data_IF_813062115147
#
_entry.id   IF_813062115147
#
_cell.length_a   1.000
_cell.length_b   1.000
_cell.length_c   1.000
_cell.angle_alpha   90.00
_cell.angle_beta   90.00
_cell.angle_gamma   90.00
#
_symmetry.space_group_name_H-M   'P 1'
#
loop_
_entity.id
_entity.type
_entity.pdbx_description
1 polymer ?
#
# COMPACT_ATOMS: atom_id res chain seq x y z
N UNK A 1 -37.48 -28.37 40.04
CA UNK A 1 -37.53 -27.56 41.21
C UNK A 1 -36.19 -28.02 41.68
N UNK A 2 -35.44 -27.39 42.87
CA UNK A 2 -34.16 -27.84 43.29
C UNK A 2 -32.87 -26.90 42.41
N UNK A 3 -32.97 -25.57 42.34
CA UNK A 3 -32.43 -24.70 43.86
C UNK A 3 -30.71 -24.31 43.53
N UNK A 4 -30.89 -22.90 43.42
CA UNK A 4 -29.31 -22.48 42.91
C UNK A 4 -28.94 -21.97 44.67
N UNK A 5 -27.70 -22.63 44.17
CA UNK A 5 -26.54 -22.09 45.99
C UNK A 5 -25.25 -21.12 44.86
N UNK A 6 -26.23 -20.19 45.15
CA UNK A 6 -25.27 -18.69 44.77
C UNK A 6 -24.11 -18.57 45.63
N UNK A 7 -23.07 -19.02 45.30
CA UNK A 7 -21.67 -18.39 46.64
C UNK A 7 -21.25 -16.73 46.19
N UNK A 8 -21.62 -15.91 46.83
CA UNK A 8 -21.41 -14.53 45.79
C UNK A 8 -19.86 -14.00 46.02
N UNK A 9 -18.73 -14.87 46.16
CA UNK A 9 -17.73 -14.51 46.46
C UNK A 9 -16.49 -15.68 46.78
N UNK A 10 -15.62 -16.42 46.03
CA UNK A 10 -14.39 -17.05 46.34
C UNK A 10 -13.21 -16.59 46.14
N UNK A 11 -12.87 -16.10 47.30
CA UNK A 11 -11.72 -15.50 48.27
C UNK A 11 -10.29 -15.90 47.76
N UNK A 12 -9.56 -14.54 47.02
CA UNK A 12 -8.45 -15.15 46.10
C UNK A 12 -7.41 -15.45 47.63
N UNK A 13 -6.70 -16.22 46.69
CA UNK A 13 -5.20 -16.80 46.99
C UNK A 13 -4.18 -16.61 46.66
N UNK A 14 -3.21 -15.13 46.77
CA UNK A 14 -2.28 -14.85 46.28
C UNK A 14 -0.93 -15.39 46.47
N UNK A 15 -0.46 -16.58 45.06
CA UNK A 15 1.04 -17.09 45.44
C UNK A 15 2.05 -15.89 44.75
N UNK A 16 2.92 -15.45 45.15
CA UNK A 16 4.01 -14.61 44.85
C UNK A 16 4.87 -15.56 44.13
N UNK A 17 5.49 -15.21 42.51
CA UNK A 17 6.49 -15.54 41.80
C UNK A 17 6.94 -14.64 41.07
N UNK A 18 8.01 -13.87 41.08
CA UNK A 18 8.36 -12.75 40.41
C UNK A 18 8.81 -13.61 38.30
N UNK A 19 8.42 -13.22 37.33
CA UNK A 19 9.62 -13.76 36.45
C UNK A 19 9.22 -12.81 35.11
N UNK A 20 10.17 -11.73 34.31
CA UNK A 20 9.43 -11.06 33.52
C UNK A 20 8.84 -11.39 32.30
N UNK A 21 7.85 -10.45 31.21
CA UNK A 21 8.08 -10.73 30.09
C UNK A 21 8.16 -9.56 29.43
N UNK A 22 8.83 -10.36 28.42
CA UNK A 22 9.52 -9.32 27.18
C UNK A 22 8.56 -9.50 26.23
N UNK A 23 8.01 -7.73 26.00
CA UNK A 23 6.97 -6.96 24.53
C UNK A 23 6.33 -8.54 24.41
N UNK A 24 4.94 -8.06 24.45
CA UNK A 24 3.75 -8.20 23.68
C UNK A 24 3.28 -7.02 23.47
N UNK A 25 3.59 -6.68 21.87
CA UNK A 25 3.11 -5.50 20.95
C UNK A 25 2.07 -5.59 20.55
N UNK A 26 0.61 -5.40 21.66
CA UNK A 26 -0.67 -5.44 20.86
C UNK A 26 -1.09 -4.30 20.79
N UNK A 27 -2.00 -3.65 19.34
CA UNK A 27 -2.83 -3.31 19.22
C UNK A 27 -3.74 -2.06 20.08
N UNK A 28 -3.48 -0.78 19.39
CA UNK A 28 -4.22 0.10 19.35
C UNK A 28 -4.04 1.22 18.04
N UNK A 29 -4.97 1.01 17.48
CA UNK A 29 -5.92 1.64 16.33
C UNK A 29 -5.21 3.17 17.00
N UNK A 30 -5.17 3.88 16.45
CA UNK A 30 -5.20 5.08 15.87
C UNK A 30 -4.88 5.40 14.02
N UNK A 31 -6.15 5.60 13.79
CA UNK A 31 -6.53 5.55 12.42
C UNK A 31 -6.16 7.21 11.91
N UNK A 32 -5.43 7.32 11.03
CA UNK A 32 -5.35 8.77 10.49
C UNK A 32 -6.99 8.91 10.02
N UNK A 33 -7.08 10.71 10.12
CA UNK A 33 -8.32 11.38 9.63
C UNK A 33 -9.44 11.44 10.70
N UNK A 34 -8.98 11.98 11.57
CA UNK A 34 -10.09 12.73 12.35
C UNK A 34 -9.68 13.84 13.46
N UNK A 35 -10.07 15.04 13.70
CA UNK A 35 -9.66 16.40 13.97
C UNK A 35 -11.32 16.19 14.84
N UNK A 36 -11.50 15.88 15.77
CA UNK A 36 -12.71 17.04 16.65
C UNK A 36 -12.36 16.65 18.40
N UNK A 37 -12.47 17.38 19.04
CA UNK A 37 -11.97 17.74 20.40
C UNK A 37 -13.42 17.53 21.21
N UNK A 38 -13.83 15.63 21.82
CA UNK A 38 -14.35 15.27 22.69
C UNK A 38 -13.64 15.52 24.18
N UNK A 39 -14.11 16.96 24.78
CA UNK A 39 -14.05 16.58 26.70
C UNK A 39 -14.65 15.56 27.36
N UNK A 40 -13.42 15.04 27.84
CA UNK A 40 -14.09 14.40 29.19
C UNK A 40 -12.78 14.05 29.79
N UNK A 41 -13.09 14.10 31.68
CA UNK A 41 -12.45 14.44 32.25
C UNK A 41 -11.75 12.91 33.13
N UNK A 42 -10.59 12.99 32.97
CA UNK A 42 -9.54 11.94 33.66
C UNK A 42 -8.41 12.69 33.93
N UNK A 43 -8.54 13.94 34.87
CA UNK A 43 -6.91 14.11 35.72
C UNK A 43 -6.42 12.57 35.94
N UNK A 44 -5.00 12.74 36.33
CA UNK A 44 -3.97 11.81 37.40
C UNK A 44 -3.33 10.80 36.82
N UNK A 45 -2.48 11.35 35.47
CA UNK A 45 -1.39 10.42 36.13
C UNK A 45 0.15 11.30 35.51
N UNK A 46 0.11 12.20 35.08
CA UNK A 46 1.29 13.08 34.27
C UNK A 46 2.66 12.79 35.32
N UNK A 47 3.19 12.03 35.24
CA UNK A 47 4.59 12.09 35.83
C UNK A 47 5.71 11.26 34.84
N UNK A 48 6.32 12.10 34.03
CA UNK A 48 8.19 12.40 33.40
C UNK A 48 8.00 11.51 32.41
N UNK A 49 7.03 11.93 31.20
CA UNK A 49 7.52 11.22 29.81
C UNK A 49 8.42 12.59 29.34
N UNK A 50 9.51 12.93 29.57
CA UNK A 50 10.42 13.77 28.82
C UNK A 50 9.88 13.76 27.03
N UNK A 51 9.57 14.81 26.62
CA UNK A 51 9.16 14.94 25.24
C UNK A 51 10.69 15.37 25.38
N UNK A 52 11.41 14.40 23.89
CA UNK A 52 12.81 15.08 23.86
C UNK A 52 12.02 15.61 22.64
N UNK A 53 12.93 17.04 22.40
CA UNK A 53 12.63 17.85 21.43
C UNK A 53 13.24 17.34 20.21
N UNK A 54 12.59 17.11 19.40
CA UNK A 54 13.12 16.70 18.27
C UNK A 54 14.49 17.32 17.87
N UNK A 55 15.38 16.39 17.83
CA UNK A 55 16.96 17.44 17.25
C UNK A 55 16.54 18.23 15.39
N UNK A 56 17.19 19.35 15.61
CA UNK A 56 17.16 20.35 14.53
C UNK A 56 17.42 19.78 13.26
N UNK A 57 18.86 18.65 13.93
CA UNK A 57 18.95 18.11 12.30
C UNK A 57 18.20 16.40 12.00
N UNK A 58 17.31 16.07 12.84
CA UNK A 58 16.78 15.84 12.43
C UNK A 58 15.19 16.16 11.31
N UNK A 59 15.21 17.07 11.72
CA UNK A 59 14.10 18.15 10.90
C UNK A 59 14.59 18.34 9.50
N UNK A 60 15.98 18.70 9.68
CA UNK A 60 16.84 19.54 8.88
C UNK A 60 17.01 18.29 7.74
N UNK A 61 17.27 16.72 8.34
CA UNK A 61 17.15 15.54 7.92
C UNK A 61 15.55 15.04 7.13
N UNK A 62 14.68 15.48 7.53
CA UNK A 62 13.81 15.32 6.97
C UNK A 62 13.08 16.10 5.88
N UNK A 63 13.29 17.26 6.86
CA UNK A 63 12.97 18.63 5.29
C UNK A 63 13.90 18.58 4.34
N UNK A 64 15.19 18.14 4.77
CA UNK A 64 16.02 18.04 3.65
C UNK A 64 15.84 17.20 2.47
N UNK A 65 15.35 15.41 3.29
CA UNK A 65 15.09 14.79 2.14
C UNK A 65 13.53 15.47 1.47
N UNK A 66 12.49 15.43 2.08
CA UNK A 66 11.56 16.29 1.27
C UNK A 66 12.36 17.86 0.03
N UNK A 67 12.95 18.00 0.63
CA UNK A 67 13.64 19.39 -0.65
C UNK A 67 13.65 19.41 -1.50
N UNK A 68 14.53 17.83 -1.16
CA UNK A 68 16.13 17.30 -2.48
C UNK A 68 14.95 16.21 -3.19
N UNK A 69 14.00 15.50 -2.93
CA UNK A 69 12.66 15.03 -3.95
C UNK A 69 12.17 15.72 -4.84
N UNK A 70 11.53 17.24 -4.10
CA UNK A 70 11.22 18.24 -4.94
C UNK A 70 11.77 18.68 -6.01
N UNK A 71 12.95 18.27 -6.18
CA UNK A 71 14.12 19.07 -6.90
C UNK A 71 14.24 18.41 -8.36
N UNK A 72 14.10 17.17 -8.20
CA UNK A 72 13.64 16.91 -9.77
C UNK A 72 13.27 15.57 -10.10
N UNK A 73 11.82 14.66 -9.61
CA UNK A 73 11.07 14.06 -10.38
C UNK A 73 11.91 13.57 -11.46
N UNK A 74 12.57 12.56 -11.46
CA UNK A 74 13.24 11.72 -12.60
C UNK A 74 12.91 10.38 -12.76
N UNK A 75 13.20 9.89 -13.90
CA UNK A 75 13.00 8.17 -14.02
C UNK A 75 13.46 7.90 -13.45
N UNK A 76 14.71 8.30 -12.64
CA UNK A 76 15.18 7.30 -11.81
C UNK A 76 14.71 7.13 -10.15
N UNK A 77 14.08 8.51 -9.52
CA UNK A 77 13.52 9.08 -8.55
C UNK A 77 12.00 7.54 -8.72
N UNK A 78 11.65 7.83 -9.81
CA UNK A 78 10.10 7.08 -9.80
C UNK A 78 10.37 5.50 -10.05
N UNK A 79 11.70 4.69 -10.45
CA UNK A 79 11.99 3.24 -10.69
C UNK A 79 12.35 2.85 -8.98
N UNK A 80 13.20 4.22 -8.46
CA UNK A 80 13.83 3.86 -6.98
C UNK A 80 12.62 3.39 -5.62
N UNK A 81 11.12 4.53 -6.10
CA UNK A 81 9.82 4.24 -5.75
C UNK A 81 9.36 2.71 -5.67
N UNK A 82 9.61 2.17 -6.94
CA UNK A 82 8.10 1.47 -7.48
C UNK A 82 9.39 -0.32 -7.55
N UNK A 83 10.41 -0.11 -7.12
CA UNK A 83 11.42 -1.74 -7.48
C UNK A 83 11.06 -2.42 -6.45
N UNK A 84 10.74 -1.93 -4.85
CA UNK A 84 10.81 -2.47 -3.80
C UNK A 84 9.36 -2.84 -3.33
N UNK A 85 8.53 -2.56 -4.26
CA UNK A 85 7.18 -3.54 -4.19
C UNK A 85 7.68 -4.85 -4.19
N UNK A 86 6.75 -5.46 -3.52
CA UNK A 86 6.54 -7.02 -3.71
C UNK A 86 5.16 -7.52 -4.29
N UNK A 87 5.12 -8.85 -4.98
CA UNK A 87 4.21 -9.06 -5.62
C UNK A 87 3.12 -9.77 -4.77
N UNK A 88 2.29 -9.65 -5.02
CA UNK A 88 0.98 -10.23 -4.16
C UNK A 88 1.36 -12.07 -4.17
N UNK A 89 1.88 -12.56 -5.26
CA UNK A 89 1.94 -14.48 -5.35
C UNK A 89 2.90 -14.84 -5.17
N UNK A 90 4.01 -13.91 -4.98
CA UNK A 90 5.71 -13.93 -5.07
C UNK A 90 6.42 -13.62 -3.90
N UNK A 91 7.01 -13.70 -3.41
CA UNK A 91 8.52 -13.18 -2.04
C UNK A 91 9.22 -12.12 -2.53
N UNK A 92 9.32 -11.59 -3.98
CA UNK A 92 10.34 -11.45 -4.42
C UNK A 92 9.67 -9.72 -5.34
N UNK A 93 10.47 -8.85 -5.29
CA UNK A 93 10.37 -7.44 -5.76
C UNK A 93 9.95 -7.33 -7.43
N UNK A 94 9.04 -6.34 -7.36
CA UNK A 94 9.10 -5.89 -8.84
C UNK A 94 9.93 -5.67 -9.72
N UNK A 95 10.83 -5.16 -9.45
CA UNK A 95 12.11 -5.54 -10.24
C UNK A 95 12.80 -6.58 -10.58
N UNK A 96 12.85 -7.74 -9.59
CA UNK A 96 13.62 -9.05 -9.58
C UNK A 96 12.62 -9.52 -10.81
N UNK A 97 11.35 -9.53 -10.60
CA UNK A 97 10.25 -10.23 -11.46
C UNK A 97 10.35 -10.00 -13.33
N UNK A 98 11.10 -8.58 -13.40
CA UNK A 98 11.16 -7.66 -14.61
C UNK A 98 9.45 -7.01 -14.75
N UNK A 99 8.63 -6.93 -13.43
CA UNK A 99 7.66 -6.34 -13.77
C UNK A 99 7.45 -4.92 -14.02
N UNK A 100 8.53 -4.46 -13.39
CA UNK A 100 8.61 -2.95 -13.85
C UNK A 100 10.18 -2.78 -14.16
N UNK A 101 10.66 -1.38 -14.92
CA UNK A 101 11.71 -1.78 -15.69
C UNK A 101 11.35 -0.11 -16.18
N UNK A 102 13.25 0.57 -15.98
CA UNK A 102 13.16 2.16 -15.86
C UNK A 102 12.85 2.62 -17.13
N UNK A 103 12.83 1.66 -18.43
CA UNK A 103 12.50 2.27 -20.43
C UNK A 103 10.56 2.29 -20.10
N UNK A 104 10.19 1.54 -19.17
CA UNK A 104 9.03 1.72 -19.25
C UNK A 104 8.12 2.69 -18.58
N UNK A 105 8.68 3.80 -17.83
CA UNK A 105 8.59 4.88 -17.03
C UNK A 105 8.56 6.12 -17.92
N UNK A 106 7.69 6.69 -17.98
CA UNK A 106 7.39 8.50 -19.28
C UNK A 106 7.50 9.04 -18.24
N UNK A 107 8.12 10.20 -18.09
CA UNK A 107 7.65 11.67 -17.49
C UNK A 107 7.67 12.56 -18.24
N UNK A 108 6.73 13.13 -18.13
CA UNK A 108 6.21 14.47 -18.74
C UNK A 108 5.86 15.42 -17.65
N UNK A 109 6.23 16.85 -18.37
CA UNK A 109 5.85 17.90 -17.34
C UNK A 109 4.60 17.32 -16.31
N UNK A 110 3.63 17.37 -15.98
CA UNK A 110 2.32 17.07 -15.36
C UNK A 110 1.95 15.62 -15.39
N UNK A 111 2.65 14.48 -16.03
CA UNK A 111 2.43 13.30 -16.20
C UNK A 111 3.51 12.92 -16.27
N UNK A 112 3.27 11.65 -15.28
CA UNK A 112 4.17 10.22 -15.31
C UNK A 112 3.26 9.06 -15.64
N UNK A 113 3.68 8.41 -16.61
CA UNK A 113 3.32 7.02 -17.10
C UNK A 113 3.94 6.07 -16.73
N UNK A 114 3.32 4.89 -16.51
CA UNK A 114 4.07 3.76 -15.84
C UNK A 114 3.34 2.51 -16.26
N UNK A 115 4.33 2.06 -17.11
CA UNK A 115 3.90 0.44 -18.24
C UNK A 115 4.87 -0.64 -17.27
N UNK A 116 3.57 -1.47 -16.57
CA UNK A 116 4.28 -3.00 -16.20
C UNK A 116 3.79 -4.13 -16.74
N UNK A 117 5.11 -5.15 -16.48
CA UNK A 117 4.38 -6.72 -17.29
C UNK A 117 3.88 -7.27 -16.15
N UNK A 118 2.59 -7.52 -16.28
CA UNK A 118 2.28 -8.78 -14.97
C UNK A 118 3.02 -9.94 -14.75
N UNK A 119 2.91 -10.17 -13.64
CA UNK A 119 4.20 -12.05 -13.42
C UNK A 119 3.08 -13.09 -13.78
N UNK A 120 2.00 -13.10 -13.63
CA UNK A 120 0.62 -13.75 -14.14
C UNK A 120 -0.70 -13.42 -14.77
N UNK A 121 -1.09 -13.90 -16.25
CA UNK A 121 -1.96 -12.96 -16.70
C UNK A 121 -3.66 -13.70 -15.78
N UNK A 122 -3.31 -12.94 -14.75
CA UNK A 122 -4.19 -13.27 -13.77
C UNK A 122 -4.91 -12.11 -13.90
N UNK A 123 -5.73 -11.67 -14.04
CA UNK A 123 -6.63 -10.65 -14.21
C UNK A 123 -6.64 -9.50 -12.92
N UNK A 124 -7.41 -9.99 -11.86
CA UNK A 124 -7.27 -10.31 -10.42
C UNK A 124 -5.80 -9.21 -9.40
N UNK A 125 -4.71 -10.03 -10.11
CA UNK A 125 -3.53 -9.79 -9.63
C UNK A 125 -2.71 -8.80 -10.37
N UNK A 126 -2.72 -9.05 -11.74
CA UNK A 126 -2.71 -7.35 -12.23
C UNK A 126 -3.32 -6.03 -12.14
N UNK A 127 -4.51 -6.14 -11.52
CA UNK A 127 -5.22 -5.21 -10.98
C UNK A 127 -4.33 -5.04 -9.68
N UNK A 128 -4.24 -5.59 -8.87
CA UNK A 128 -3.37 -5.41 -7.48
C UNK A 128 -2.01 -4.75 -7.36
N UNK A 129 -1.09 -5.40 -8.15
CA UNK A 129 0.06 -4.90 -8.71
C UNK A 129 -0.06 -3.23 -8.95
N UNK A 130 -1.18 -2.86 -10.47
CA UNK A 130 -0.81 -1.76 -10.81
C UNK A 130 -1.54 -0.81 -9.48
N UNK A 131 -2.68 -1.36 -8.39
CA UNK A 131 -3.18 -0.78 -7.24
C UNK A 131 -1.90 -0.21 -6.58
N UNK A 132 -0.95 -0.94 -6.13
CA UNK A 132 -0.37 -0.86 -5.17
C UNK A 132 1.10 -0.05 -5.87
N UNK A 133 1.54 0.04 -6.97
CA UNK A 133 2.47 0.94 -7.88
C UNK A 133 1.71 2.52 -7.71
N UNK A 134 0.47 2.25 -8.42
CA UNK A 134 -0.45 3.93 -8.02
C UNK A 134 -0.87 4.17 -6.66
N UNK A 135 -0.63 3.49 -5.50
CA UNK A 135 -0.95 3.71 -4.36
C UNK A 135 0.55 4.37 -3.37
N UNK A 136 1.85 3.68 -4.26
CA UNK A 136 2.85 4.57 -3.55
C UNK A 136 3.19 5.73 -4.36
N UNK A 137 2.97 5.65 -5.58
CA UNK A 137 3.03 6.84 -6.40
C UNK A 137 2.56 7.82 -5.76
N UNK A 138 1.06 8.13 -5.59
CA UNK A 138 0.13 8.85 -4.93
C UNK A 138 0.55 9.45 -3.47
N UNK A 139 1.48 8.68 -2.97
CA UNK A 139 2.06 8.95 -1.89
C UNK A 139 3.35 9.55 -1.80
N UNK A 140 4.29 9.17 -2.74
CA UNK A 140 5.03 9.40 -2.88
C UNK A 140 5.31 11.30 -3.88
N UNK A 141 4.57 11.37 -4.56
CA UNK A 141 4.35 12.24 -5.69
C UNK A 141 3.62 13.50 -5.40
N UNK A 142 3.78 14.97 -5.61
CA UNK A 142 3.13 15.57 -5.50
C UNK A 142 1.35 15.25 -6.44
N UNK A 143 0.47 15.77 -5.77
CA UNK A 143 -0.58 15.99 -6.27
C UNK A 143 -1.00 16.40 -7.81
N UNK A 144 0.11 16.95 -8.13
CA UNK A 144 0.18 18.12 -9.30
C UNK A 144 0.28 17.11 -10.59
N UNK A 145 0.67 15.89 -10.24
CA UNK A 145 1.48 14.86 -11.80
C UNK A 145 -0.32 13.96 -11.56
N UNK A 146 -0.63 14.06 -12.55
CA UNK A 146 -1.07 12.91 -13.76
C UNK A 146 -0.35 11.45 -13.46
N UNK A 147 -0.78 10.60 -12.57
CA UNK A 147 -0.74 9.14 -12.85
C UNK A 147 -1.30 8.45 -13.85
N UNK A 148 -0.54 7.86 -14.66
CA UNK A 148 -1.04 7.31 -15.92
C UNK A 148 -0.61 5.62 -15.97
N UNK A 149 -1.16 4.83 -15.41
CA UNK A 149 -0.82 3.39 -15.30
C UNK A 149 -1.33 2.28 -16.00
N UNK A 150 -0.51 1.67 -17.46
CA UNK A 150 -1.23 0.77 -18.39
C UNK A 150 -0.28 -0.51 -17.83
N UNK A 151 -0.71 -1.66 -18.47
CA UNK A 151 -0.02 -3.02 -19.05
C UNK A 151 0.14 -3.02 -19.84
N UNK A 152 1.53 -3.76 -20.14
CA UNK A 152 2.26 -3.83 -21.08
C UNK A 152 1.68 -4.52 -22.48
N UNK A 153 1.32 -3.87 -23.89
CA UNK A 153 0.80 -4.93 -24.84
C UNK A 153 2.13 -6.01 -24.59
N UNK A 154 1.32 -7.00 -25.11
CA UNK A 154 1.87 -8.43 -25.70
C UNK A 154 1.46 -9.43 -24.35
N UNK A 155 1.47 -8.88 -23.08
CA UNK A 155 1.90 -8.97 -21.33
C UNK A 155 0.96 -10.38 -20.82
N UNK A 156 0.01 -9.82 -21.32
CA UNK A 156 -1.26 -10.62 -21.05
C UNK A 156 -1.92 -12.10 -21.15
N UNK A 157 -2.65 -13.00 -21.09
CA UNK A 157 -3.18 -14.29 -21.96
C UNK A 157 -4.24 -13.63 -21.83
N UNK A 158 -5.44 -13.06 -22.00
CA UNK A 158 -6.26 -12.40 -22.21
C UNK A 158 -6.11 -11.67 -23.62
N UNK A 159 -4.67 -11.54 -23.93
CA UNK A 159 -4.59 -10.63 -24.92
C UNK A 159 -3.70 -11.58 -26.35
N UNK A 160 -3.16 -12.90 -25.98
CA UNK A 160 -2.75 -13.95 -26.54
C UNK A 160 -3.80 -14.74 -27.43
N UNK A 161 -5.12 -14.54 -26.35
CA UNK A 161 -5.99 -15.47 -27.47
C UNK A 161 -6.36 -15.11 -28.83
N UNK A 162 -5.97 -14.14 -28.98
CA UNK A 162 -6.26 -13.55 -30.74
C UNK A 162 -4.84 -13.85 -31.58
N UNK A 163 -3.83 -14.17 -30.53
CA UNK A 163 -2.30 -14.31 -31.75
C UNK A 163 -2.19 -15.82 -32.24
N UNK A 164 -3.24 -16.51 -32.86
CA UNK A 164 -2.93 -17.67 -33.63
C UNK A 164 -2.40 -16.78 -35.26
N UNK A 165 -1.19 -17.03 -35.67
CA UNK A 165 -0.85 -16.66 -37.04
C UNK A 165 -1.40 -17.37 -38.30
N UNK A 166 -3.07 -17.70 -37.98
CA UNK A 166 -3.41 -17.51 -39.61
C UNK A 166 -4.82 -17.01 -39.11
N UNK A 167 -5.52 -16.20 -38.10
CA UNK A 167 -6.80 -15.58 -37.97
C UNK A 167 -6.44 -14.05 -36.83
N UNK A 168 -5.60 -13.50 -37.27
CA UNK A 168 -5.67 -12.20 -36.78
C UNK A 168 -7.04 -11.65 -36.81
N UNK A 169 -7.41 -11.69 -36.11
CA UNK A 169 -9.20 -10.86 -35.43
C UNK A 169 -8.50 -9.85 -34.89
N UNK A 170 -8.57 -8.96 -35.08
CA UNK A 170 -8.26 -7.12 -34.53
C UNK A 170 -9.16 -6.56 -33.86
N UNK A 171 -10.64 -7.52 -33.77
CA UNK A 171 -11.78 -7.23 -32.54
C UNK A 171 -11.38 -7.64 -31.46
N UNK A 172 -10.68 -8.51 -31.00
CA UNK A 172 -11.54 -9.48 -29.80
C UNK A 172 -9.93 -9.32 -28.75
N UNK A 173 -8.52 -8.46 -29.28
CA UNK A 173 -7.18 -7.89 -29.00
C UNK A 173 -7.58 -6.79 -27.76
N UNK A 174 -8.32 -6.09 -28.08
CA UNK A 174 -9.12 -4.58 -27.30
C UNK A 174 -9.70 -4.93 -25.86
N UNK A 175 -10.45 -5.88 -25.74
CA UNK A 175 -11.62 -5.77 -24.63
C UNK A 175 -11.26 -6.09 -23.13
N UNK A 176 -10.07 -7.08 -23.06
CA UNK A 176 -9.27 -6.79 -21.83
C UNK A 176 -8.20 -6.29 -21.01
N UNK A 177 -7.64 -5.80 -22.11
CA UNK A 177 -6.20 -4.82 -21.67
C UNK A 177 -7.13 -3.36 -21.48
N UNK A 178 -8.13 -3.23 -21.77
CA UNK A 178 -8.92 -1.74 -21.68
C UNK A 178 -9.91 -1.72 -20.28
N UNK A 179 -10.37 -3.20 -19.88
CA UNK A 179 -10.73 -2.74 -18.87
C UNK A 179 -9.75 -2.85 -17.07
N UNK A 180 -8.82 -3.01 -17.51
CA UNK A 180 -7.80 -3.25 -16.18
C UNK A 180 -6.98 -1.49 -16.57
N UNK A 181 -6.56 -1.50 -17.88
CA UNK A 181 -6.22 -0.04 -17.29
C UNK A 181 -7.37 1.09 -17.22
N UNK A 182 -8.63 0.73 -18.07
CA UNK A 182 -9.60 1.43 -17.20
C UNK A 182 -9.98 1.55 -16.14
N UNK A 183 -10.04 0.31 -15.05
CA UNK A 183 -10.09 -0.09 -13.46
C UNK A 183 -8.71 1.02 -13.23
N UNK A 184 -7.43 0.67 -13.82
CA UNK A 184 -6.74 1.38 -12.89
C UNK A 184 -6.62 2.98 -13.48
N UNK A 185 -7.31 3.76 -13.83
CA UNK A 185 -7.16 5.18 -14.25
C UNK A 185 -8.53 5.92 -14.07
N UNK A 186 -9.46 5.06 -13.86
CA UNK A 186 -10.56 5.94 -12.86
C UNK A 186 -10.32 6.11 -11.63
N UNK A 187 -10.47 7.18 -10.86
CA UNK A 187 -10.19 7.73 -10.28
C UNK A 187 -10.96 7.55 -8.54
N UNK A 188 -12.46 7.52 -9.69
CA UNK A 188 -13.75 7.32 -8.42
C UNK A 188 -13.58 5.84 -7.67
N UNK A 189 -13.31 4.85 -9.43
CA UNK A 189 -12.78 3.00 -8.84
C UNK A 189 -11.59 2.61 -8.04
N UNK A 190 -10.32 3.29 -8.31
CA UNK A 190 -9.75 3.35 -7.54
C UNK A 190 -9.87 3.86 -6.02
N UNK A 191 -10.11 5.27 -5.72
CA UNK A 191 -10.88 5.58 -4.60
C UNK A 191 -11.94 4.51 -3.85
N UNK A 192 -12.67 4.01 -4.34
CA UNK A 192 -13.68 2.89 -3.76
C UNK A 192 -13.05 1.78 -3.58
N UNK A 193 -11.71 1.49 -4.18
CA UNK A 193 -11.17 0.39 -3.68
C UNK A 193 -10.24 0.63 -2.54
N UNK A 194 -9.75 1.40 -2.45
CA UNK A 194 -9.06 2.37 -1.23
C UNK A 194 -9.41 2.63 0.11
N UNK A 195 -11.37 2.66 -0.15
CA UNK A 195 -12.06 2.43 1.17
C UNK A 195 -12.52 1.04 1.34
N UNK A 196 -11.90 -0.02 0.63
CA UNK A 196 -11.93 -1.81 0.96
C UNK A 196 -10.97 -2.19 1.77
N UNK A 197 -11.17 -2.24 3.38
CA UNK A 197 -10.16 -2.72 4.54
C UNK A 197 -9.33 -3.73 3.97
N UNK A 198 -9.97 -5.12 2.85
CA UNK A 198 -9.31 -6.08 3.17
C UNK A 198 -8.33 -5.81 1.44
N UNK A 199 -8.70 -4.86 1.12
CA UNK A 199 -7.62 -4.41 -0.50
C UNK A 199 -6.25 -3.52 -0.26
N UNK A 200 -6.79 -2.79 0.74
CA UNK A 200 -5.83 -1.81 1.68
C UNK A 200 -4.43 -2.71 2.37
N UNK A 201 -4.83 -3.49 3.06
CA UNK A 201 -4.62 -4.64 3.51
C UNK A 201 -3.71 -5.19 2.55
N UNK A 202 -3.75 -6.28 1.63
CA UNK A 202 -2.91 -6.24 1.01
C UNK A 202 -2.24 -5.56 0.23
N UNK A 203 -2.70 -4.25 -0.13
CA UNK A 203 -1.83 -3.44 -0.99
C UNK A 203 -1.04 -2.87 0.19
N UNK A 204 -1.06 -2.36 1.58
CA UNK A 204 0.34 -2.21 2.79
C UNK A 204 1.14 -3.38 3.00
N UNK A 205 0.23 -5.08 2.39
CA UNK A 205 1.20 -6.08 2.73
C UNK A 205 2.53 -6.06 1.29
N UNK A 206 2.17 -5.78 0.29
CA UNK A 206 2.78 -5.78 -0.85
C UNK A 206 3.54 -4.30 -0.68
N UNK A 207 3.52 -3.29 0.16
CA UNK A 207 4.23 -2.15 0.32
C UNK A 207 5.46 -2.25 1.29
N UNK A 208 5.03 -3.04 2.35
CA UNK A 208 6.02 -3.22 3.51
C UNK A 208 7.01 -4.44 3.35
N UNK A 209 6.48 -5.41 2.58
CA UNK A 209 7.31 -6.74 2.57
C UNK A 209 6.66 -7.53 3.08
N UNK A 210 5.60 -7.39 3.05
CA UNK A 210 4.83 -8.58 4.47
C UNK A 210 4.31 -9.60 3.52
N UNK A 211 4.55 -9.49 2.50
CA UNK A 211 2.94 -9.96 1.06
C UNK A 211 3.83 -11.77 1.50
#
# INVERSE_FOLDING_TARGET
MSGEIFNPNPTVFRSSVKSHPSRHLLAAKKSLWMIEPERSQLDQDVEDLEEEAIDQDEIFGALSFLYWLELSINRWSCIDLIRNIYDPEHPNTLEELHVVSAPQIDIGENRVKVEFTPTIPHCGMSTLIGLSIRVRLIRSLPTRFKLDIVVKPGSHQSELAGKSPLHFNPVLIPFYLDVVNKQLNDKERVAAALENPALVKTVEDCLTGRA
#
